data_IF_883448463362
#
_entry.id   IF_883448463362
#
_cell.length_a   1.000
_cell.length_b   1.000
_cell.length_c   1.000
_cell.angle_alpha   90.00
_cell.angle_beta   90.00
_cell.angle_gamma   90.00
#
_symmetry.space_group_name_H-M   'P 1'
#
loop_
_entity.id
_entity.type
_entity.pdbx_description
1 polymer ?
#
# COMPACT_ATOMS: atom_id res chain seq x y z
N UNK A 1 -20.91 -10.02 -13.55
CA UNK A 1 -20.88 -9.23 -12.14
C UNK A 1 -20.13 -7.68 -12.39
N UNK A 2 -21.07 -6.54 -12.47
CA UNK A 2 -20.01 -5.60 -12.77
C UNK A 2 -20.12 -4.31 -11.99
N UNK A 3 -19.20 -4.22 -11.26
CA UNK A 3 -18.81 -3.46 -9.99
C UNK A 3 -19.03 -1.67 -10.62
N UNK A 4 -20.73 -1.16 -10.49
CA UNK A 4 -20.59 -0.08 -11.01
C UNK A 4 -20.54 1.23 -10.22
N UNK A 5 -20.99 1.18 -9.24
CA UNK A 5 -20.71 2.28 -8.06
C UNK A 5 -20.00 1.02 -6.76
N UNK A 6 -19.47 1.91 -5.51
CA UNK A 6 -19.33 1.36 -4.53
C UNK A 6 -19.72 2.10 -3.41
N UNK A 7 -20.67 1.78 -2.70
CA UNK A 7 -21.53 2.42 -1.48
C UNK A 7 -20.40 2.75 -0.44
N UNK A 8 -20.45 4.38 -0.07
CA UNK A 8 -19.53 4.47 1.27
C UNK A 8 -19.45 4.08 2.11
N UNK A 9 -20.65 2.34 2.44
CA UNK A 9 -20.29 1.51 3.61
C UNK A 9 -20.21 0.44 3.39
N UNK A 10 -19.60 0.00 2.15
CA UNK A 10 -19.40 -1.33 1.50
C UNK A 10 -18.46 -2.01 2.13
N UNK A 11 -17.32 -0.97 3.02
CA UNK A 11 -16.27 -1.65 3.73
C UNK A 11 -16.95 -1.66 4.73
N UNK A 12 -17.88 -1.09 5.43
CA UNK A 12 -18.10 -1.04 6.86
C UNK A 12 -17.56 0.02 7.87
N UNK A 13 -18.01 1.04 7.27
CA UNK A 13 -18.10 2.44 8.12
C UNK A 13 -18.18 2.15 9.54
N UNK A 14 -17.15 2.51 10.36
CA UNK A 14 -17.81 2.07 11.91
C UNK A 14 -18.43 3.31 12.36
N UNK A 15 -19.09 3.12 13.05
CA UNK A 15 -19.88 4.61 14.26
C UNK A 15 -19.05 4.27 15.30
N UNK A 16 -18.18 4.81 15.46
CA UNK A 16 -17.79 5.04 17.32
C UNK A 16 -18.71 5.12 18.21
N UNK A 17 -18.49 4.97 19.34
CA UNK A 17 -19.79 5.09 20.32
C UNK A 17 -20.76 6.78 20.43
N UNK A 18 -19.72 7.94 20.00
CA UNK A 18 -19.94 8.78 19.50
C UNK A 18 -21.06 9.30 18.54
N UNK A 19 -21.52 8.75 17.70
CA UNK A 19 -21.89 8.81 16.11
C UNK A 19 -20.94 9.36 15.02
N UNK A 20 -19.80 8.93 15.67
CA UNK A 20 -18.89 9.66 14.47
C UNK A 20 -18.08 8.83 13.32
N UNK A 21 -18.23 8.76 12.32
CA UNK A 21 -18.10 8.05 11.65
C UNK A 21 -16.46 7.76 11.27
N UNK A 22 -15.91 6.55 11.28
CA UNK A 22 -14.58 6.35 11.83
C UNK A 22 -14.07 5.67 10.18
N UNK A 23 -13.75 6.08 9.52
CA UNK A 23 -13.18 5.34 8.19
C UNK A 23 -12.15 4.38 8.28
N UNK A 24 -12.22 3.32 7.70
CA UNK A 24 -11.81 2.13 8.12
C UNK A 24 -10.24 1.84 8.06
N UNK A 25 -9.17 2.10 9.18
CA UNK A 25 -8.06 2.34 9.64
C UNK A 25 -7.53 1.12 8.95
N UNK A 26 -7.46 -0.11 8.63
CA UNK A 26 -7.10 -1.12 8.30
C UNK A 26 -6.48 -1.74 6.88
N UNK A 27 -7.07 -1.01 6.26
CA UNK A 27 -7.22 -0.87 4.62
C UNK A 27 -5.79 -0.33 4.15
N UNK A 28 -4.76 -1.18 3.54
CA UNK A 28 -3.78 -0.49 3.39
C UNK A 28 -3.59 -0.39 1.51
N UNK A 29 -4.18 -1.03 1.14
CA UNK A 29 -4.30 -1.09 -0.06
C UNK A 29 -5.82 -1.79 -1.02
N UNK A 30 -6.09 -0.40 -1.97
CA UNK A 30 -7.64 -0.73 -2.44
C UNK A 30 -7.08 -0.88 -4.24
N UNK A 31 -7.82 -1.34 -4.39
CA UNK A 31 -7.52 -1.85 -6.17
C UNK A 31 -8.99 -2.09 -6.71
N UNK A 32 -9.24 -1.23 -7.52
CA UNK A 32 -10.32 -0.99 -8.59
C UNK A 32 -10.02 -0.77 -10.09
N UNK A 33 -9.02 -1.75 -10.51
CA UNK A 33 -9.02 -0.84 -12.08
C UNK A 33 -9.12 -1.56 -12.53
N UNK A 34 -9.71 -0.99 -14.13
CA UNK A 34 -10.52 -1.55 -15.18
C UNK A 34 -11.68 -2.32 -14.66
N UNK A 35 -12.48 -1.56 -13.96
CA UNK A 35 -13.76 -1.56 -13.70
C UNK A 35 -14.79 -0.74 -14.41
N UNK A 36 -15.64 -0.91 -13.80
CA UNK A 36 -17.00 0.09 -14.20
C UNK A 36 -17.76 0.97 -13.49
N UNK A 37 -16.33 1.50 -12.61
CA UNK A 37 -16.54 2.67 -11.42
C UNK A 37 -16.94 4.10 -12.10
N UNK A 38 -18.26 4.22 -12.11
CA UNK A 38 -18.50 5.63 -12.88
C UNK A 38 -18.36 7.05 -11.56
N UNK A 39 -18.34 6.37 -9.97
CA UNK A 39 -18.20 7.12 -8.78
C UNK A 39 -17.56 6.58 -7.65
N UNK A 40 -17.12 7.42 -6.92
CA UNK A 40 -15.89 7.00 -5.94
C UNK A 40 -16.43 7.96 -4.78
N UNK A 41 -16.47 7.94 -3.40
CA UNK A 41 -16.86 8.46 -2.37
C UNK A 41 -15.77 9.28 -2.06
N UNK A 42 -15.30 10.90 -1.01
CA UNK A 42 -14.69 10.62 -0.05
C UNK A 42 -14.15 9.81 1.47
N UNK A 43 -15.18 9.39 1.16
CA UNK A 43 -15.72 9.17 2.73
C UNK A 43 -15.41 7.55 2.62
N UNK A 44 -14.98 6.79 2.04
CA UNK A 44 -14.96 5.33 1.49
C UNK A 44 -13.91 4.70 2.00
N UNK A 45 -12.72 5.29 2.72
CA UNK A 45 -11.32 5.15 2.57
C UNK A 45 -10.86 6.15 2.85
N UNK A 46 -9.56 6.12 4.22
CA UNK A 46 -9.11 7.02 4.16
C UNK A 46 -8.00 7.24 3.83
N UNK A 47 -8.07 8.06 2.37
CA UNK A 47 -6.83 8.11 1.24
C UNK A 47 -5.92 8.61 1.28
N UNK A 48 -5.35 9.24 2.34
CA UNK A 48 -4.19 9.56 3.05
C UNK A 48 -3.32 8.30 3.23
N UNK A 49 -3.85 7.11 3.71
CA UNK A 49 -3.04 6.01 4.31
C UNK A 49 -2.88 4.86 3.11
N UNK A 50 -4.18 4.95 2.60
CA UNK A 50 -4.56 4.40 1.82
C UNK A 50 -3.77 3.83 0.53
N UNK A 51 -3.20 3.24 0.06
CA UNK A 51 -2.56 3.17 -1.30
C UNK A 51 -3.45 2.55 -2.47
N UNK A 52 -3.91 3.25 -3.82
CA UNK A 52 -4.94 3.05 -4.51
C UNK A 52 -4.69 2.95 -5.93
N UNK A 53 -5.66 2.13 -6.63
CA UNK A 53 -5.38 1.83 -8.03
C UNK A 53 -6.83 2.04 -8.24
N UNK A 54 -7.29 3.13 -9.16
CA UNK A 54 -8.45 2.97 -9.56
C UNK A 54 -8.45 3.53 -11.58
N UNK A 55 -7.78 3.73 -11.80
CA UNK A 55 -7.45 3.94 -13.38
C UNK A 55 -8.39 3.25 -14.16
N UNK A 56 -8.43 3.28 -15.07
CA UNK A 56 -9.15 2.67 -16.62
C UNK A 56 -10.80 2.35 -15.80
N UNK A 57 -11.14 3.09 -15.32
CA UNK A 57 -12.48 3.41 -15.18
C UNK A 57 -13.47 4.51 -15.87
N UNK A 58 -15.14 4.60 -15.94
CA UNK A 58 -15.80 5.36 -16.68
C UNK A 58 -16.11 6.35 -15.99
N UNK A 59 -15.28 6.73 -15.41
CA UNK A 59 -15.69 8.45 -14.22
C UNK A 59 -16.49 9.22 -14.81
N UNK A 60 -17.57 9.32 -13.90
CA UNK A 60 -18.77 10.25 -14.30
C UNK A 60 -17.87 11.60 -13.35
N UNK A 61 -17.39 12.77 -14.26
CA UNK A 61 -16.46 14.00 -13.76
C UNK A 61 -17.66 14.90 -13.41
N UNK A 62 -17.98 14.84 -11.92
CA UNK A 62 -19.00 15.83 -11.76
C UNK A 62 -18.43 15.90 -10.03
N UNK A 63 -18.88 16.86 -9.38
CA UNK A 63 -18.80 17.41 -8.10
C UNK A 63 -18.49 15.86 -6.81
N UNK A 64 -18.95 14.82 -6.73
CA UNK A 64 -18.94 13.54 -5.74
C UNK A 64 -17.60 13.33 -6.42
N UNK A 65 -16.79 13.37 -7.21
CA UNK A 65 -15.34 12.77 -7.68
C UNK A 65 -14.64 14.64 -7.61
N UNK A 66 -15.17 15.78 -7.25
CA UNK A 66 -14.18 16.71 -7.51
C UNK A 66 -12.80 16.50 -6.38
N UNK A 67 -13.09 16.07 -5.65
CA UNK A 67 -11.91 15.25 -4.63
C UNK A 67 -10.65 14.81 -4.90
N UNK A 68 -11.15 13.38 -5.94
CA UNK A 68 -10.04 12.37 -6.45
C UNK A 68 -9.31 13.20 -7.51
N UNK A 69 -10.14 14.36 -8.24
CA UNK A 69 -9.60 15.26 -9.44
C UNK A 69 -8.54 15.85 -8.63
N UNK A 70 -8.68 16.43 -7.55
CA UNK A 70 -7.70 17.52 -6.98
C UNK A 70 -6.96 16.87 -6.22
N UNK A 71 -7.18 15.84 -5.78
CA UNK A 71 -5.92 14.49 -5.10
C UNK A 71 -4.97 14.35 -6.29
N UNK A 72 -5.50 14.05 -7.21
CA UNK A 72 -4.64 13.88 -8.60
C UNK A 72 -3.50 14.95 -8.93
N UNK A 73 -4.35 16.20 -8.48
CA UNK A 73 -3.42 17.50 -9.39
C UNK A 73 -2.92 17.97 -7.65
N UNK A 74 -3.01 17.56 -6.70
CA UNK A 74 -1.79 18.11 -5.74
C UNK A 74 -1.16 17.14 -5.98
N UNK A 75 -0.78 15.97 -5.92
CA UNK A 75 0.17 15.03 -6.51
C UNK A 75 1.43 15.34 -7.35
N UNK A 76 0.98 16.15 -8.52
CA UNK A 76 1.60 16.62 -9.64
C UNK A 76 2.11 17.70 -9.18
N UNK A 77 3.58 17.78 -8.86
CA UNK A 77 4.98 17.15 -10.04
C UNK A 77 5.83 16.27 -9.41
N UNK A 78 5.66 15.36 -8.07
CA UNK A 78 6.80 15.35 -7.66
C UNK A 78 7.22 13.47 -8.15
N UNK A 79 6.44 12.97 -8.72
CA UNK A 79 6.27 11.55 -8.77
C UNK A 79 6.37 11.03 -10.44
N UNK A 80 6.61 12.05 -11.15
CA UNK A 80 6.17 11.91 -12.88
C UNK A 80 7.27 12.64 -13.66
N UNK A 81 8.64 12.43 -13.04
CA UNK A 81 9.71 13.04 -14.26
C UNK A 81 10.03 11.88 -15.43
N UNK A 82 9.20 10.84 -15.42
CA UNK A 82 9.32 9.97 -16.50
C UNK A 82 8.15 10.45 -17.63
N UNK A 83 8.14 10.71 -18.42
CA UNK A 83 7.47 10.75 -19.31
C UNK A 83 6.33 9.60 -19.59
N UNK A 84 6.67 8.68 -19.87
CA UNK A 84 5.68 7.28 -20.16
C UNK A 84 5.34 6.96 -18.73
N UNK A 85 5.69 6.83 -17.73
CA UNK A 85 4.46 6.85 -16.23
C UNK A 85 3.24 8.05 -16.87
N UNK A 86 3.64 9.69 -16.79
CA UNK A 86 2.98 10.49 -16.70
C UNK A 86 1.93 9.72 -18.12
N UNK A 87 2.07 9.40 -19.40
CA UNK A 87 1.22 9.16 -20.74
C UNK A 87 0.03 8.21 -19.93
N UNK A 88 0.46 7.13 -19.02
CA UNK A 88 0.23 6.18 -18.78
C UNK A 88 -1.37 6.75 -18.08
N UNK A 89 -0.66 7.73 -17.17
CA UNK A 89 -1.43 7.97 -15.66
C UNK A 89 -2.62 8.78 -16.23
N UNK A 90 -2.74 9.71 -17.32
CA UNK A 90 -3.55 10.68 -18.07
C UNK A 90 -4.53 9.90 -18.86
N UNK A 91 -4.16 8.62 -19.07
CA UNK A 91 -4.15 7.68 -20.02
C UNK A 91 -6.09 6.75 -18.56
N UNK A 92 -5.34 6.56 -17.62
CA UNK A 92 -5.89 6.29 -16.92
C UNK A 92 -7.45 6.74 -16.11
N UNK A 93 -6.92 8.20 -16.21
CA UNK A 93 -7.69 8.78 -14.67
C UNK A 93 -8.68 10.07 -16.10
N UNK A 94 -9.56 9.51 -16.85
CA UNK A 94 -10.20 9.96 -17.56
C UNK A 94 -11.69 10.20 -17.50
N UNK A 95 -12.77 11.42 -17.90
CA UNK A 95 -13.94 11.33 -17.76
C UNK A 95 -14.66 10.27 -19.19
N UNK A 96 -15.20 9.90 -18.68
CA UNK A 96 -16.67 9.22 -19.28
C UNK A 96 -17.39 10.41 -19.72
N UNK A 97 -18.07 11.27 -18.83
CA UNK A 97 -19.04 11.68 -19.03
C UNK A 97 -18.84 12.96 -17.56
N UNK A 98 -19.66 14.22 -17.72
CA UNK A 98 -20.61 14.44 -18.72
C UNK A 98 -20.08 14.52 -19.79
N UNK A 99 -20.84 14.86 -20.61
CA UNK A 99 -20.05 15.58 -22.61
C UNK A 99 -18.95 16.55 -22.24
N UNK A 100 -19.03 17.74 -22.06
CA UNK A 100 -18.52 18.25 -21.86
C UNK A 100 -16.98 18.39 -21.24
N UNK A 101 -16.65 17.30 -20.71
CA UNK A 101 -15.57 16.84 -19.77
C UNK A 101 -15.40 15.35 -20.41
N UNK A 102 -15.83 14.65 -21.39
CA UNK A 102 -15.56 13.42 -21.72
C UNK A 102 -14.33 13.40 -22.11
N UNK A 103 -13.37 12.12 -22.32
CA UNK A 103 -12.50 12.16 -22.23
C UNK A 103 -11.42 12.75 -22.06
N UNK A 104 -11.21 13.74 -21.28
CA UNK A 104 -10.46 14.68 -20.65
C UNK A 104 -10.16 14.01 -19.58
N UNK A 105 -8.83 13.96 -19.30
CA UNK A 105 -8.01 13.48 -17.76
C UNK A 105 -8.10 14.14 -16.67
N UNK A 106 -7.66 13.96 -15.84
CA UNK A 106 -8.55 14.55 -14.43
C UNK A 106 -6.51 15.62 -14.70
N UNK A 107 -5.84 15.38 -14.82
CA UNK A 107 -4.77 16.42 -15.11
C UNK A 107 -5.39 17.36 -16.09
N UNK A 108 -6.18 17.56 -17.38
CA UNK A 108 -6.24 18.16 -17.91
C UNK A 108 -7.76 19.30 -17.40
N UNK A 109 -8.65 18.85 -16.76
CA UNK A 109 -9.66 19.29 -15.83
C UNK A 109 -8.48 20.09 -14.67
N UNK A 110 -7.82 19.54 -13.44
CA UNK A 110 -7.03 20.27 -13.03
C UNK A 110 -5.75 21.10 -13.21
N UNK A 111 -5.44 21.01 -14.75
CA UNK A 111 -4.30 21.60 -15.50
C UNK A 111 -5.09 23.71 -15.74
N UNK A 112 -6.23 23.24 -15.28
CA UNK A 112 -6.54 24.85 -14.68
C UNK A 112 -5.82 25.83 -13.99
N UNK A 113 -4.61 25.13 -12.81
CA UNK A 113 -3.87 25.50 -12.51
C UNK A 113 -2.92 24.77 -11.59
N UNK A 114 -1.26 24.25 -11.97
CA UNK A 114 -1.32 23.21 -10.48
C UNK A 114 0.33 24.69 -10.48
N UNK A 115 -0.20 25.92 -10.29
CA UNK A 115 0.80 26.75 -10.07
C UNK A 115 0.21 27.85 -8.87
N UNK A 116 -1.16 28.01 -8.82
CA UNK A 116 -1.46 28.83 -7.66
C UNK A 116 -2.43 27.86 -7.23
N UNK A 117 -3.07 28.64 -5.13
CA UNK A 117 -4.23 28.04 -4.90
C UNK A 117 -5.50 28.23 -5.76
N UNK A 118 -5.90 27.33 -6.49
CA UNK A 118 -7.11 27.10 -7.09
C UNK A 118 -7.99 26.37 -6.30
N UNK A 119 -9.32 26.57 -5.82
CA UNK A 119 -10.14 25.58 -5.52
C UNK A 119 -11.25 25.26 -6.49
N UNK A 120 -11.51 23.88 -7.15
CA UNK A 120 -11.85 23.20 -8.20
C UNK A 120 -13.21 23.93 -8.37
N UNK A 121 -13.95 24.35 -7.09
CA UNK A 121 -15.06 24.84 -7.23
C UNK A 121 -15.86 26.11 -8.46
N UNK A 122 -14.61 26.54 -8.82
CA UNK A 122 -14.98 27.02 -10.15
C UNK A 122 -15.00 26.60 -11.42
N UNK A 123 -14.70 25.51 -11.90
CA UNK A 123 -15.22 24.36 -12.49
C UNK A 123 -16.96 24.12 -12.58
N UNK A 124 -17.11 23.30 -11.31
CA UNK A 124 -18.48 22.79 -10.96
C UNK A 124 -19.30 23.85 -10.36
N UNK A 125 -19.08 25.07 -10.39
CA UNK A 125 -19.98 25.93 -9.82
C UNK A 125 -20.84 26.42 -11.58
N UNK A 126 -20.44 26.18 -12.70
CA UNK A 126 -21.26 26.34 -13.71
C UNK A 126 -22.26 25.41 -13.89
N UNK A 127 -22.03 24.22 -13.34
CA UNK A 127 -22.77 23.18 -13.65
C UNK A 127 -24.02 23.70 -12.53
N UNK A 128 -25.46 23.98 -12.64
CA UNK A 128 -26.66 24.43 -11.72
C UNK A 128 -26.82 23.55 -10.71
N UNK A 129 -26.49 22.00 -11.20
CA UNK A 129 -26.87 20.70 -9.92
C UNK A 129 -25.64 20.66 -8.83
N UNK A 130 -24.46 21.62 -8.94
CA UNK A 130 -23.58 21.31 -8.11
C UNK A 130 -23.86 22.31 -7.33
N UNK A 131 -24.39 21.84 -5.23
CA UNK A 131 -24.62 22.34 -4.92
C UNK A 131 -23.47 21.83 -3.87
N UNK A 132 -22.17 22.28 -3.63
CA UNK A 132 -21.13 22.00 -2.35
C UNK A 132 -21.71 22.09 -1.59
N UNK A 133 -22.35 21.18 -0.66
CA UNK A 133 -22.67 21.70 0.59
C UNK A 133 -21.65 21.23 1.72
N UNK A 134 -21.20 22.44 2.07
CA UNK A 134 -20.02 22.31 3.54
C UNK A 134 -20.88 21.67 4.33
N UNK A 135 -20.07 20.05 5.11
CA UNK A 135 -21.04 19.59 5.64
C UNK A 135 -21.24 20.25 7.27
N UNK A 136 -22.08 20.54 7.64
CA UNK A 136 -22.65 21.27 9.21
C UNK A 136 -23.39 19.69 9.19
N UNK A 137 -22.74 18.95 10.12
CA UNK A 137 -22.96 17.77 11.05
C UNK A 137 -24.91 18.10 11.76
N UNK A 138 -25.19 16.91 10.87
CA UNK A 138 -27.11 16.77 12.12
C UNK A 138 -26.61 15.09 12.31
N UNK A 139 -27.03 14.70 13.95
CA UNK A 139 -26.50 13.41 14.25
C UNK A 139 -27.79 12.45 13.66
N UNK A 140 -27.79 11.14 13.95
CA UNK A 140 -28.82 10.23 13.87
C UNK A 140 -28.04 8.46 14.05
N UNK A 141 -28.51 8.55 15.30
CA UNK A 141 -28.50 6.75 16.20
C UNK A 141 -29.39 6.06 15.54
N UNK A 142 -29.09 4.87 15.76
CA UNK A 142 -28.25 3.39 16.75
C UNK A 142 -28.55 2.43 16.32
N UNK A 143 -27.45 1.56 16.06
CA UNK A 143 -27.46 -0.10 15.77
C UNK A 143 -26.08 -0.91 16.63
N UNK A 144 -26.59 -1.30 17.49
CA UNK A 144 -25.56 -2.27 18.16
C UNK A 144 -25.08 -3.61 17.22
N UNK A 145 -23.51 -3.40 17.23
CA UNK A 145 -23.08 -4.80 16.96
C UNK A 145 -21.63 -5.34 17.05
N UNK A 146 -21.62 -6.41 18.01
CA UNK A 146 -20.53 -6.70 18.40
C UNK A 146 -18.85 -6.66 17.40
N UNK A 147 -17.79 -6.09 18.46
CA UNK A 147 -16.94 -6.22 17.65
C UNK A 147 -16.01 -7.44 17.84
N UNK A 148 -15.56 -7.77 16.73
CA UNK A 148 -14.25 -8.71 16.39
C UNK A 148 -13.16 -8.79 15.98
N UNK A 149 -12.25 -8.91 17.21
CA UNK A 149 -10.95 -8.06 17.27
C UNK A 149 -9.91 -9.31 16.01
N UNK A 150 -9.58 -8.96 15.39
CA UNK A 150 -8.46 -9.44 14.58
C UNK A 150 -7.23 -9.39 14.95
N UNK A 151 -6.79 -10.38 15.32
CA UNK A 151 -5.43 -10.59 16.28
C UNK A 151 -3.81 -10.86 14.93
N UNK A 152 -3.19 -9.21 14.64
CA UNK A 152 -1.92 -9.55 14.23
C UNK A 152 -1.05 -10.68 14.71
N UNK A 153 -1.39 -10.95 16.19
CA UNK A 153 0.23 -11.54 16.92
C UNK A 153 0.18 -13.12 16.10
N UNK A 154 -0.42 -13.24 15.41
CA UNK A 154 0.28 -14.84 14.43
C UNK A 154 1.14 -14.60 13.46
N UNK A 155 1.65 -13.35 13.09
CA UNK A 155 2.44 -12.82 11.72
C UNK A 155 3.87 -13.09 12.82
N UNK A 156 3.92 -12.31 13.79
CA UNK A 156 4.82 -11.80 14.55
C UNK A 156 5.62 -12.57 15.32
N UNK A 157 4.75 -13.81 15.87
CA UNK A 157 5.13 -15.06 16.34
C UNK A 157 5.94 -15.78 15.61
N UNK A 158 5.63 -16.04 13.67
CA UNK A 158 6.12 -16.80 12.59
C UNK A 158 7.72 -16.37 12.52
N UNK A 159 7.59 -14.75 12.87
CA UNK A 159 9.10 -14.46 12.40
C UNK A 159 9.89 -14.48 14.02
N UNK A 160 9.93 -14.85 14.82
CA UNK A 160 10.36 -14.88 15.93
C UNK A 160 11.45 -16.48 15.42
N UNK A 161 10.28 -17.40 15.13
CA UNK A 161 10.23 -18.98 15.28
C UNK A 161 11.24 -18.63 14.26
N UNK A 162 11.53 -18.10 13.27
CA UNK A 162 12.31 -18.22 11.77
C UNK A 162 13.61 -17.63 12.46
N UNK A 163 13.68 -16.52 12.90
CA UNK A 163 15.55 -16.01 13.12
C UNK A 163 15.46 -17.05 14.27
N UNK A 164 15.20 -17.64 14.69
CA UNK A 164 15.63 -19.03 16.12
C UNK A 164 16.37 -19.80 15.52
N UNK A 165 15.52 -20.27 14.12
CA UNK A 165 16.05 -21.43 13.61
C UNK A 165 17.58 -21.15 12.84
N UNK A 166 17.55 -19.97 11.79
CA UNK A 166 18.92 -19.46 11.51
C UNK A 166 19.65 -19.45 12.21
N UNK A 167 19.68 -18.71 13.37
CA UNK A 167 21.23 -18.41 14.82
C UNK A 167 21.61 -20.12 14.99
N UNK A 168 20.87 -20.99 15.59
CA UNK A 168 20.96 -22.35 15.79
C UNK A 168 21.43 -22.95 14.72
N UNK A 169 20.69 -22.68 13.08
CA UNK A 169 21.64 -23.72 11.95
C UNK A 169 23.15 -22.93 11.71
N UNK A 170 23.57 -21.31 11.99
CA UNK A 170 24.75 -20.70 11.89
C UNK A 170 26.04 -21.79 13.32
N UNK A 171 25.44 -21.40 14.75
CA UNK A 171 26.10 -22.06 15.61
C UNK A 171 26.39 -23.82 15.32
N UNK A 172 25.19 -24.73 14.86
CA UNK A 172 25.52 -25.57 14.50
C UNK A 172 27.04 -25.96 13.31
N UNK A 173 26.54 -25.70 12.52
CA UNK A 173 27.88 -25.33 11.40
C UNK A 173 29.10 -24.67 11.93
N UNK A 174 29.50 -23.52 13.02
CA UNK A 174 30.84 -23.29 13.15
C UNK A 174 31.01 -24.48 14.34
N UNK A 175 30.10 -25.28 14.75
CA UNK A 175 30.99 -26.66 15.69
C UNK A 175 31.30 -27.54 14.69
N UNK A 176 30.78 -27.49 13.89
CA UNK A 176 31.15 -28.65 12.65
C UNK A 176 32.53 -28.29 11.91
N UNK A 177 32.39 -26.59 11.80
CA UNK A 177 33.36 -26.83 10.91
C UNK A 177 34.74 -26.83 12.28
N UNK A 178 34.68 -26.57 13.46
CA UNK A 178 35.49 -26.64 14.35
C UNK A 178 36.16 -27.88 14.82
N UNK A 179 34.77 -29.01 14.54
CA UNK A 179 35.63 -30.30 14.90
C UNK A 179 36.53 -30.88 13.70
N UNK A 180 35.87 -30.23 12.60
CA UNK A 180 36.72 -30.92 11.70
C UNK A 180 38.38 -30.37 11.41
N UNK A 181 38.19 -29.31 11.82
CA UNK A 181 39.77 -28.18 11.92
C UNK A 181 40.60 -29.07 13.00
N UNK A 182 40.19 -29.80 14.30
CA UNK A 182 40.80 -30.34 14.85
C UNK A 182 41.24 -31.54 14.80
N UNK A 183 40.46 -32.41 13.49
CA UNK A 183 41.31 -33.62 13.28
C UNK A 183 41.91 -33.70 12.54
N UNK A 184 42.38 -33.02 11.38
CA UNK A 184 43.12 -32.39 10.10
C UNK A 184 44.42 -32.04 11.35
N UNK A 185 44.48 -31.41 12.46
CA UNK A 185 45.43 -31.01 13.38
C UNK A 185 46.40 -32.60 14.35
N UNK A 186 45.00 -33.55 14.68
CA UNK A 186 45.53 -34.29 15.10
C UNK A 186 46.35 -35.36 14.17
N UNK A 187 46.04 -35.75 12.68
CA UNK A 187 47.14 -36.66 11.59
C UNK A 187 48.08 -36.26 11.37
N UNK A 188 48.57 -34.49 11.75
CA UNK A 188 49.62 -33.80 11.21
C UNK A 188 50.61 -34.28 12.56
N UNK A 189 50.17 -34.23 14.01
CA UNK A 189 50.61 -34.36 14.92
C UNK A 189 51.33 -35.75 14.97
N UNK A 190 50.41 -36.37 14.87
CA UNK A 190 50.67 -38.40 14.24
C UNK A 190 51.59 -38.47 13.54
N UNK A 191 51.99 -37.82 12.37
CA UNK A 191 53.01 -38.22 11.33
C UNK A 191 54.36 -37.50 11.79
N UNK A 192 54.43 -36.21 12.36
CA UNK A 192 55.63 -35.79 12.33
C UNK A 192 56.49 -36.52 13.84
N UNK A 193 55.61 -37.05 15.27
CA UNK A 193 56.11 -37.39 15.89
C UNK A 193 56.64 -39.54 15.50
N UNK A 194 56.15 -39.96 14.44
CA UNK A 194 56.68 -41.35 13.88
C UNK A 194 58.06 -40.63 12.96
N UNK A 195 58.11 -39.86 12.50
CA UNK A 195 59.15 -39.57 11.78
C UNK A 195 60.29 -38.77 12.75
N UNK A 196 59.71 -38.36 13.72
CA UNK A 196 60.99 -37.93 15.05
C UNK A 196 61.69 -39.72 15.15
N UNK A 197 60.57 -40.45 15.56
CA UNK A 197 60.82 -41.79 16.03
C UNK A 197 61.97 -42.72 15.17
N UNK A 198 61.44 -42.50 13.99
CA UNK A 198 62.35 -42.96 12.76
C UNK A 198 63.84 -42.72 12.53
N UNK A 199 63.70 -40.84 12.74
CA UNK A 199 65.05 -40.30 12.66
C UNK A 199 66.41 -41.01 13.86
N UNK A 200 65.23 -41.19 15.30
CA UNK A 200 66.40 -41.49 16.48
C UNK A 200 67.05 -43.12 16.01
N UNK A 201 66.08 -43.95 15.62
CA UNK A 201 66.59 -44.93 15.40
C UNK A 201 67.76 -45.32 14.47
N UNK A 202 67.90 -44.32 13.57
CA UNK A 202 68.96 -44.38 12.01
C UNK A 202 70.27 -43.64 12.76
N UNK A 203 70.26 -43.05 14.24
CA UNK A 203 71.39 -43.11 15.05
C UNK A 203 72.29 -43.68 16.05
N UNK A 204 71.87 -44.83 16.23
CA UNK A 204 72.10 -45.56 17.06
C UNK A 204 72.69 -46.77 16.45
#
# INVERSE_FOLDING_TARGET
MDLESIHENAFGNQKNDFGNETNITGLKKFNARNCKLSTISKNLLNWETTDFSLGWNPFVCNCSISWLINDFANKCPKYFEDSEALYYYERAYKCAGPPNLEDKSFREISKKNCSTNFTTTAIFTKDPNCIITTPTSKAYSNYYGTNSKTNNDGLIIALIIFVIFVIVGIIAAVIFYRRRKQKASTNIQSAIDKLNEDLTMSTL
#
